data_IF_914245736956
#
_entry.id   IF_914245736956
#
_cell.length_a   1.000
_cell.length_b   1.000
_cell.length_c   1.000
_cell.angle_alpha   90.00
_cell.angle_beta   90.00
_cell.angle_gamma   90.00
#
_symmetry.space_group_name_H-M   'P 1'
#
loop_
_entity.id
_entity.type
_entity.pdbx_description
1 polymer ?
#
# COMPACT_ATOMS: atom_id res chain seq x y z
N UNK A 1 -2.21 -1.80 12.33
CA UNK A 1 -2.35 -0.28 12.93
C UNK A 1 -4.46 0.01 12.70
N UNK A 2 -4.36 1.03 13.21
CA UNK A 2 -6.01 1.56 12.88
C UNK A 2 -5.43 2.33 11.32
N UNK A 3 -6.34 2.42 10.71
CA UNK A 3 -6.84 3.15 9.47
C UNK A 3 -6.02 4.94 9.36
N UNK A 4 -6.75 5.26 10.71
CA UNK A 4 -6.14 6.46 10.73
C UNK A 4 -4.67 6.61 10.84
N UNK A 5 -3.98 5.84 11.35
CA UNK A 5 -2.53 5.79 11.37
C UNK A 5 -1.95 5.98 10.23
N UNK A 6 -2.28 5.35 9.39
CA UNK A 6 -1.54 4.83 7.73
C UNK A 6 -2.18 6.25 7.02
N UNK A 7 -3.46 6.89 6.44
CA UNK A 7 -3.71 8.41 6.82
C UNK A 7 -2.65 9.52 7.21
N UNK A 8 -2.28 9.24 8.36
CA UNK A 8 -1.28 10.26 8.94
C UNK A 8 -0.05 10.02 8.31
N UNK A 9 0.88 8.79 8.39
CA UNK A 9 1.95 8.34 7.68
C UNK A 9 2.36 8.74 5.91
N UNK A 10 0.92 8.41 5.81
CA UNK A 10 0.71 8.73 4.52
C UNK A 10 0.87 10.29 3.18
N UNK A 11 -0.04 11.04 4.43
CA UNK A 11 0.08 12.74 4.32
C UNK A 11 1.17 13.31 4.90
N UNK A 12 1.86 13.09 5.90
CA UNK A 12 3.17 13.50 6.49
C UNK A 12 4.20 13.24 5.27
N UNK A 13 3.93 12.22 5.20
CA UNK A 13 5.28 11.48 4.18
C UNK A 13 5.28 12.18 2.98
N UNK A 14 3.55 12.40 1.81
CA UNK A 14 3.91 13.38 1.06
C UNK A 14 3.85 14.78 1.17
N UNK A 15 4.00 15.05 2.72
CA UNK A 15 4.27 16.72 3.23
C UNK A 15 6.05 16.63 2.81
N UNK A 16 6.19 15.69 3.68
CA UNK A 16 7.46 15.66 4.02
C UNK A 16 8.39 15.76 2.44
N UNK A 17 8.17 14.93 1.75
CA UNK A 17 8.45 15.16 -0.26
C UNK A 17 7.91 16.15 -0.55
N UNK A 18 7.26 16.89 -0.80
CA UNK A 18 7.12 18.56 -1.21
C UNK A 18 8.06 19.19 -0.63
N UNK A 19 7.74 19.44 0.45
CA UNK A 19 8.77 20.15 1.34
C UNK A 19 10.54 19.93 0.84
N UNK A 20 10.96 18.70 0.96
CA UNK A 20 12.32 18.36 0.92
C UNK A 20 12.71 18.68 -0.74
N UNK A 21 11.75 18.55 -1.49
CA UNK A 21 11.31 18.96 -3.08
C UNK A 21 11.27 20.38 -3.63
N UNK A 22 10.84 21.35 -2.46
CA UNK A 22 11.15 22.78 -2.57
C UNK A 22 12.28 23.36 -1.99
N UNK A 23 13.55 22.87 -2.08
CA UNK A 23 14.48 22.92 -1.37
C UNK A 23 15.65 23.00 -2.79
N UNK A 24 15.38 21.94 -3.59
CA UNK A 24 15.92 21.37 -4.00
C UNK A 24 15.20 21.40 -5.90
N UNK A 25 14.96 22.62 -6.01
CA UNK A 25 14.27 22.97 -7.57
C UNK A 25 15.19 22.79 -8.91
N UNK A 26 15.38 21.36 -8.89
CA UNK A 26 15.34 20.46 -10.00
C UNK A 26 15.29 19.25 -9.79
N UNK A 27 13.88 19.19 -11.10
CA UNK A 27 13.57 17.62 -11.51
C UNK A 27 12.36 16.59 -10.96
N UNK A 28 11.52 16.82 -10.45
CA UNK A 28 10.19 15.66 -9.65
C UNK A 28 9.10 16.25 -10.44
N UNK A 29 9.21 16.45 -12.13
CA UNK A 29 7.90 16.74 -12.31
C UNK A 29 6.81 16.08 -12.54
N UNK A 30 6.90 14.90 -11.64
CA UNK A 30 5.31 13.97 -11.51
C UNK A 30 5.00 14.92 -10.41
N UNK A 31 4.81 14.86 -8.95
CA UNK A 31 4.89 15.36 -7.83
C UNK A 31 4.27 16.88 -7.63
N UNK A 32 4.73 17.57 -8.48
CA UNK A 32 4.87 18.92 -8.39
C UNK A 32 4.04 19.94 -8.09
N UNK A 33 2.77 19.20 -8.95
CA UNK A 33 1.31 19.62 -8.82
C UNK A 33 1.07 20.08 -7.49
N UNK A 34 -0.05 20.63 -7.14
CA UNK A 34 -1.16 20.48 -5.36
C UNK A 34 -1.11 19.06 -5.22
N UNK A 35 -0.63 18.87 -4.58
CA UNK A 35 -0.57 17.16 -3.42
C UNK A 35 -2.08 17.11 -3.45
N UNK A 36 -3.62 16.47 -4.03
CA UNK A 36 -4.33 16.03 -3.53
C UNK A 36 -4.07 15.27 -2.24
N UNK A 37 -4.18 15.58 -1.33
CA UNK A 37 -4.44 15.06 -0.13
C UNK A 37 -5.46 13.47 -0.11
N UNK A 38 -6.21 14.40 -1.07
CA UNK A 38 -7.70 12.60 -0.42
C UNK A 38 -7.06 11.58 -1.09
N UNK A 39 -6.42 12.01 -2.45
CA UNK A 39 -6.34 10.87 -3.38
C UNK A 39 -5.15 9.91 -2.45
N UNK A 40 -4.23 10.49 -1.86
CA UNK A 40 -3.19 9.79 -0.99
C UNK A 40 -3.98 9.38 0.09
N UNK A 41 -4.37 10.25 1.11
CA UNK A 41 -5.55 8.86 1.86
C UNK A 41 -6.20 8.18 1.64
N UNK A 42 -7.06 8.51 0.39
CA UNK A 42 -7.93 6.91 -0.21
C UNK A 42 -6.90 6.18 -0.52
N UNK A 43 -5.78 6.36 -1.15
CA UNK A 43 -4.79 5.28 -1.31
C UNK A 43 -3.97 4.46 -0.15
N UNK A 44 -4.12 5.11 0.78
CA UNK A 44 -3.48 4.64 2.17
C UNK A 44 -4.10 3.25 2.64
N UNK A 45 -5.69 3.83 2.44
CA UNK A 45 -6.53 2.83 3.19
C UNK A 45 -6.60 1.73 2.36
N UNK A 46 -6.81 1.75 0.81
CA UNK A 46 -7.12 0.99 -0.30
C UNK A 46 -6.42 -0.24 0.13
N UNK A 47 -5.24 -0.77 0.13
CA UNK A 47 -4.91 -2.29 0.73
C UNK A 47 -5.91 -2.73 1.40
N UNK A 48 -6.39 -2.31 3.13
CA UNK A 48 -7.13 -2.75 3.69
C UNK A 48 -8.23 -2.99 3.29
N UNK A 49 -8.79 -2.18 1.99
CA UNK A 49 -10.16 -2.26 1.85
C UNK A 49 -10.34 -3.36 0.33
N UNK A 50 -9.14 -3.79 0.25
CA UNK A 50 -9.02 -5.06 -0.92
C UNK A 50 -9.15 -6.37 0.07
N UNK A 51 -8.36 -6.22 0.94
CA UNK A 51 -7.97 -7.33 1.93
C UNK A 51 -9.72 -8.01 2.18
N UNK A 52 -9.92 -7.07 2.68
CA UNK A 52 -11.02 -7.19 3.72
C UNK A 52 -12.37 -7.99 2.92
N UNK A 53 -12.92 -7.56 2.23
CA UNK A 53 -13.78 -8.00 1.16
C UNK A 53 -13.30 -9.65 0.94
N UNK A 54 -11.86 -9.03 0.18
CA UNK A 54 -11.29 -10.60 0.01
C UNK A 54 -11.49 -11.49 0.52
N UNK A 55 -10.31 -11.67 1.91
CA UNK A 55 -10.69 -12.60 3.12
C UNK A 55 -12.60 -13.05 3.46
N UNK A 56 -13.13 -12.22 3.46
CA UNK A 56 -14.68 -12.57 3.58
C UNK A 56 -15.25 -12.97 2.28
N UNK A 57 -15.30 -13.33 0.88
CA UNK A 57 -15.95 -12.96 -0.12
C UNK A 57 -15.08 -14.24 -1.00
N UNK A 58 -13.89 -14.73 -1.19
CA UNK A 58 -13.36 -15.56 -1.98
C UNK A 58 -12.26 -16.40 -1.26
N UNK A 59 -12.30 -16.17 0.11
CA UNK A 59 -11.64 -17.24 0.88
C UNK A 59 -12.01 -17.47 2.46
N UNK A 60 -12.94 -16.95 2.97
CA UNK A 60 -14.07 -18.02 3.89
C UNK A 60 -13.60 -19.52 4.54
N UNK A 61 -13.20 -20.07 3.42
CA UNK A 61 -12.79 -21.63 3.60
C UNK A 61 -11.43 -22.10 3.16
N UNK A 62 -10.78 -21.69 3.11
CA UNK A 62 -9.77 -21.59 2.90
C UNK A 62 -8.49 -21.45 3.68
N UNK A 63 -7.14 -21.97 4.59
CA UNK A 63 -6.28 -21.83 5.22
C UNK A 63 -5.41 -20.98 5.26
N UNK A 64 -5.68 -19.99 3.76
CA UNK A 64 -5.15 -18.98 3.21
C UNK A 64 -5.28 -17.60 4.33
N UNK A 65 -5.56 -17.95 6.00
CA UNK A 65 -5.85 -16.73 6.47
C UNK A 65 -5.07 -16.01 7.02
N UNK A 66 -3.77 -16.17 6.36
CA UNK A 66 -2.27 -14.90 6.55
C UNK A 66 -2.21 -14.25 4.83
N UNK A 67 -2.75 -14.66 4.34
CA UNK A 67 -2.58 -13.88 2.22
C UNK A 67 -3.26 -12.50 1.94
N UNK A 68 -2.62 -11.61 2.64
CA UNK A 68 -2.59 -9.87 2.56
C UNK A 68 -2.52 -9.59 1.08
N UNK A 69 -3.58 -9.90 0.00
CA UNK A 69 -2.66 -9.58 -1.52
C UNK A 69 -3.17 -7.96 -1.45
N UNK A 70 -3.84 -6.99 -1.04
CA UNK A 70 -3.60 -5.53 -0.65
C UNK A 70 -2.40 -5.32 0.12
N UNK A 71 -1.56 -5.53 1.04
CA UNK A 71 -0.46 -5.42 1.40
C UNK A 71 0.71 -6.49 0.21
N UNK A 72 0.36 -6.27 -0.46
CA UNK A 72 1.74 -7.01 -0.92
C UNK A 72 2.92 -6.42 -2.01
N UNK A 73 4.05 -6.55 -2.31
CA UNK A 73 4.37 -5.83 -3.34
C UNK A 73 4.07 -5.52 -4.60
N UNK A 74 3.40 -6.85 -5.32
CA UNK A 74 2.56 -6.57 -6.15
C UNK A 74 1.35 -5.83 -6.78
N UNK A 75 0.59 -5.58 -5.59
CA UNK A 75 -0.80 -5.02 -5.72
C UNK A 75 0.02 -3.22 -5.38
N UNK A 76 1.28 -3.17 -4.83
CA UNK A 76 1.82 -1.87 -4.88
C UNK A 76 1.78 -1.56 -6.42
N UNK A 77 3.17 -2.43 -6.81
CA UNK A 77 3.69 -2.40 -8.33
C UNK A 77 2.28 -1.87 -9.48
N UNK A 78 1.14 -2.18 -9.35
CA UNK A 78 0.17 -2.47 -10.09
C UNK A 78 -0.24 -1.45 -9.64
N UNK A 79 -0.85 -0.19 -8.56
CA UNK A 79 -0.56 0.93 -8.39
C UNK A 79 -0.30 1.84 -9.01
N UNK A 80 0.95 1.25 -8.93
CA UNK A 80 2.33 2.06 -9.22
C UNK A 80 2.38 2.51 -11.04
N UNK A 81 2.28 1.05 -11.55
CA UNK A 81 1.90 0.97 -13.03
C UNK A 81 0.81 1.88 -13.61
N UNK A 82 -0.14 1.57 -13.31
CA UNK A 82 -1.54 2.19 -13.15
C UNK A 82 -1.61 3.81 -13.12
N UNK A 83 -0.64 4.02 -12.02
CA UNK A 83 -0.62 5.77 -11.86
C UNK A 83 0.13 6.26 -12.77
N UNK A 84 1.69 5.56 -13.32
CA UNK A 84 2.35 6.22 -14.50
C UNK A 84 1.74 6.40 -15.67
N UNK A 85 0.91 4.88 -15.99
CA UNK A 85 0.14 4.60 -17.46
C UNK A 85 -1.06 6.32 -17.80
N UNK A 86 -1.48 6.41 -16.17
CA UNK A 86 -3.12 7.53 -16.28
C UNK A 86 -2.09 9.41 -15.97
N UNK A 87 -0.74 9.08 -15.28
CA UNK A 87 -0.15 10.24 -15.34
C UNK A 87 0.21 10.85 -16.61
N UNK A 88 0.75 10.01 -17.41
CA UNK A 88 1.59 10.10 -18.61
C UNK A 88 0.10 10.72 -19.72
N UNK A 89 -0.68 10.52 -19.00
CA UNK A 89 -2.38 11.35 -19.84
C UNK A 89 -2.52 12.77 -19.17
N UNK A 90 -1.98 13.06 -18.48
CA UNK A 90 -2.28 14.20 -17.35
C UNK A 90 -2.59 14.55 -16.48
N UNK A 91 -3.13 12.71 -15.68
CA UNK A 91 -3.91 13.05 -14.36
C UNK A 91 -2.89 12.49 -13.34
N UNK A 92 -2.43 13.03 -12.64
CA UNK A 92 -1.46 12.53 -11.12
C UNK A 92 -2.39 12.22 -10.25
N UNK A 93 -3.58 12.12 -9.91
CA UNK A 93 -4.40 11.52 -9.35
C UNK A 93 -4.08 10.07 -8.98
N UNK A 94 -4.19 9.49 -10.28
CA UNK A 94 -3.48 7.84 -9.77
C UNK A 94 -1.79 7.40 -8.69
N UNK A 95 -1.19 8.13 -9.36
CA UNK A 95 -0.21 8.72 -8.53
C UNK A 95 -0.07 8.33 -7.70
N UNK A 96 -0.91 9.53 -6.96
CA UNK A 96 -1.04 10.22 -5.50
C UNK A 96 -1.67 8.94 -4.39
N UNK A 97 -2.72 8.03 -5.29
CA UNK A 97 -2.96 6.57 -4.64
C UNK A 97 -1.74 5.88 -4.83
N UNK A 98 -1.34 5.37 -5.69
CA UNK A 98 -0.12 4.81 -6.02
C UNK A 98 0.62 4.98 -4.17
N UNK A 99 1.03 6.15 -4.29
CA UNK A 99 2.09 6.43 -3.36
C UNK A 99 1.27 6.57 -2.04
N UNK A 100 -0.13 6.34 -1.61
CA UNK A 100 -0.65 6.24 -0.75
C UNK A 100 -0.85 4.54 -0.24
N UNK A 101 -0.64 3.33 -1.44
CA UNK A 101 -0.61 2.43 -1.01
C UNK A 101 0.68 1.83 -0.82
N UNK A 102 1.90 2.76 -1.38
CA UNK A 102 3.21 2.32 -0.84
C UNK A 102 3.30 2.29 0.22
N UNK A 103 3.38 3.90 0.93
CA UNK A 103 3.45 4.30 2.36
C UNK A 103 2.34 3.50 3.19
N UNK A 104 1.68 3.03 2.66
CA UNK A 104 0.45 2.12 3.78
C UNK A 104 1.51 0.48 3.89
N UNK A 105 2.24 0.28 2.99
CA UNK A 105 2.77 -0.86 2.58
C UNK A 105 4.24 -0.81 3.35
N UNK A 106 4.76 0.64 3.35
CA UNK A 106 6.22 0.17 3.94
C UNK A 106 5.83 0.57 5.14
N UNK A 107 4.71 1.11 6.06
CA UNK A 107 4.46 1.28 7.56
C UNK A 107 3.78 0.03 7.99
N UNK A 108 3.16 -0.83 7.33
CA UNK A 108 2.76 -2.02 7.91
C UNK A 108 3.44 -3.32 8.58
N UNK A 109 3.28 -3.65 9.46
CA UNK A 109 3.60 -4.98 10.36
C UNK A 109 3.59 -6.03 9.18
N UNK A 110 3.03 -5.93 7.93
CA UNK A 110 3.55 -7.27 7.36
C UNK A 110 4.76 -7.01 6.66
N UNK A 111 5.80 -6.07 7.06
CA UNK A 111 6.76 -5.49 6.47
C UNK A 111 7.97 -6.78 6.63
N UNK A 112 7.46 -7.15 7.92
CA UNK A 112 8.89 -8.28 8.92
C UNK A 112 8.18 -9.33 8.34
N UNK A 113 7.32 -9.55 7.58
CA UNK A 113 6.89 -11.30 7.25
C UNK A 113 6.95 -11.05 5.55
N UNK A 114 8.47 -11.70 5.57
CA UNK A 114 8.74 -11.68 3.85
C UNK A 114 7.64 -12.33 2.73
N UNK A 115 7.44 -13.65 2.99
CA UNK A 115 6.87 -14.11 2.68
C UNK A 115 5.20 -13.18 2.18
N UNK A 116 4.31 -12.69 3.11
CA UNK A 116 3.17 -12.01 2.51
C UNK A 116 3.70 -10.75 1.83
N UNK A 117 4.13 -10.55 1.81
CA UNK A 117 4.76 -9.05 0.89
C UNK A 117 4.56 -9.20 -0.96
N UNK A 118 5.17 -11.02 -0.73
CA UNK A 118 5.63 -11.87 -1.82
C UNK A 118 4.75 -12.11 -2.82
N UNK A 119 2.94 -12.63 -1.75
CA UNK A 119 2.25 -13.41 -2.28
C UNK A 119 1.76 -12.37 -3.34
N UNK A 120 1.22 -13.51 -4.71
CA UNK A 120 1.05 -14.45 -4.39
C UNK A 120 2.06 -15.79 -5.20
N UNK A 121 3.04 -14.91 -5.28
CA UNK A 121 4.18 -15.56 -5.83
C UNK A 121 4.69 -16.99 -4.87
N UNK A 122 5.02 -16.88 -4.03
CA UNK A 122 5.62 -17.46 -2.73
C UNK A 122 4.08 -18.02 -1.89
N UNK A 123 3.81 -19.19 -2.41
CA UNK A 123 3.47 -20.41 -1.61
C UNK A 123 4.45 -21.09 -0.78
N UNK A 124 4.60 -20.73 0.15
CA UNK A 124 5.67 -21.75 1.30
C UNK A 124 4.36 -22.31 2.02
N UNK A 125 4.31 -23.52 1.76
CA UNK A 125 3.07 -24.73 2.56
C UNK A 125 4.12 -24.34 4.12
N UNK A 126 3.29 -23.11 4.86
CA UNK A 126 3.70 -22.96 6.37
C UNK A 126 2.79 -24.09 7.08
N UNK A 127 3.00 -25.11 7.82
CA UNK A 127 2.70 -25.48 8.99
C UNK A 127 1.63 -25.23 10.22
N UNK A 128 0.35 -25.13 10.62
CA UNK A 128 -0.02 -24.43 10.84
C UNK A 128 -0.19 -24.83 12.60
N UNK A 129 0.84 -24.64 12.84
CA UNK A 129 0.85 -25.54 14.52
C UNK A 129 1.61 -24.75 15.61
N UNK A 130 1.89 -23.35 15.56
CA UNK A 130 2.56 -23.40 16.06
C UNK A 130 2.24 -21.50 16.98
N UNK A 131 0.66 -20.88 16.68
CA UNK A 131 0.31 -19.85 17.27
C UNK A 131 -1.02 -20.66 18.19
N UNK A 132 -0.39 -22.05 18.91
CA UNK A 132 -1.35 -21.90 20.11
C UNK A 132 -0.55 -20.81 21.41
N UNK A 133 -1.13 -19.81 21.13
CA UNK A 133 -0.71 -18.75 22.60
C UNK A 133 -0.55 -19.69 23.94
N UNK A 134 0.64 -20.06 24.31
CA UNK A 134 0.93 -20.53 25.88
C UNK A 134 0.70 -19.05 26.22
N UNK A 135 -0.07 -19.36 27.42
CA UNK A 135 -0.67 -17.79 28.35
C UNK A 135 0.21 -17.17 29.03
#
# INVERSE_FOLDING_TARGET
>A
MFPLGHMAAACGTAWLVRNAGRRDASGSGLLMGRIDYRAVAFGSVLPDLVDKPLVWFVLRDSDLGGHHFGHSVLFSLLLLTVGLAVAARGKNQALLVAFGAITHLAYDSVTHVPWSILYPFVKLDVPHSDFVLDT
#
